data_IF_447085193743
#
_entry.id   IF_447085193743
#
_cell.length_a   1.000
_cell.length_b   1.000
_cell.length_c   1.000
_cell.angle_alpha   90.00
_cell.angle_beta   90.00
_cell.angle_gamma   90.00
#
_symmetry.space_group_name_H-M   'P 1'
#
loop_
_entity.id
_entity.type
_entity.pdbx_description
1 polymer ?
#
# COMPACT_ATOMS: atom_id res chain seq x y z
N UNK A 1 -5.10 7.51 -18.16
CA UNK A 1 -4.47 8.84 -16.47
C UNK A 1 -3.61 8.48 -15.96
N UNK A 2 -2.41 9.16 -15.25
CA UNK A 2 -1.91 8.78 -14.54
C UNK A 2 -1.70 9.48 -13.54
N UNK A 3 -1.00 9.11 -12.14
CA UNK A 3 -1.01 10.22 -10.83
C UNK A 3 0.27 9.23 -10.20
N UNK A 4 1.21 10.05 -9.73
CA UNK A 4 1.93 10.61 -8.82
C UNK A 4 2.06 10.91 -7.83
N UNK A 5 2.25 10.52 -6.75
CA UNK A 5 1.94 10.70 -5.38
C UNK A 5 3.82 9.97 -4.99
N UNK A 6 4.22 11.55 -4.17
CA UNK A 6 5.88 11.25 -3.96
C UNK A 6 5.77 10.14 -2.48
N UNK A 7 6.42 9.54 -2.20
CA UNK A 7 6.28 8.74 -0.86
C UNK A 7 6.78 9.59 0.43
N UNK A 8 7.26 10.53 0.07
CA UNK A 8 7.28 11.60 1.33
C UNK A 8 5.99 11.94 1.49
N UNK A 9 5.09 12.08 1.05
CA UNK A 9 3.67 12.61 1.26
C UNK A 9 2.95 11.58 1.93
N UNK A 10 3.08 10.09 1.76
CA UNK A 10 2.82 9.47 2.19
C UNK A 10 2.92 8.81 3.45
N UNK A 11 4.32 9.49 3.59
CA UNK A 11 4.93 9.05 5.09
C UNK A 11 4.73 10.60 6.08
N UNK A 12 4.29 11.30 5.29
CA UNK A 12 4.07 12.48 6.41
C UNK A 12 2.62 12.56 6.67
N UNK A 13 1.42 11.86 5.54
CA UNK A 13 0.43 11.34 6.27
C UNK A 13 0.21 10.55 7.26
N UNK A 14 0.99 9.88 7.06
CA UNK A 14 0.74 8.61 8.03
C UNK A 14 1.25 8.88 9.49
N UNK A 15 2.06 10.00 9.59
CA UNK A 15 2.74 10.59 10.89
C UNK A 15 1.68 11.71 11.63
N UNK A 16 1.01 12.26 10.33
CA UNK A 16 0.54 13.29 10.99
C UNK A 16 -1.22 13.02 10.73
N UNK A 17 -1.38 12.19 10.14
CA UNK A 17 -3.01 11.76 10.88
C UNK A 17 -3.42 10.22 11.58
N UNK A 18 -1.98 10.02 12.00
CA UNK A 18 -1.94 8.22 12.58
C UNK A 18 -1.05 8.19 13.69
N UNK A 19 -0.31 9.29 13.57
CA UNK A 19 1.02 9.31 14.74
C UNK A 19 1.96 8.23 14.42
N UNK A 20 2.08 7.44 13.21
CA UNK A 20 2.89 6.26 12.33
C UNK A 20 4.32 6.75 11.85
N UNK A 21 5.44 7.07 12.59
CA UNK A 21 6.58 7.40 12.09
C UNK A 21 7.60 6.45 11.44
N UNK A 22 7.44 6.44 9.96
CA UNK A 22 7.94 5.42 8.81
C UNK A 22 9.12 6.44 8.22
N UNK A 23 9.82 5.49 7.85
CA UNK A 23 10.55 6.41 6.85
C UNK A 23 10.88 5.36 5.71
N UNK A 24 10.39 6.10 4.78
CA UNK A 24 10.03 5.35 2.94
C UNK A 24 11.19 5.65 1.86
N UNK A 25 11.81 4.84 1.28
CA UNK A 25 12.37 5.26 0.49
C UNK A 25 12.78 4.25 -1.04
N UNK A 26 12.70 4.42 -2.19
CA UNK A 26 12.49 3.43 -3.41
C UNK A 26 14.06 3.23 -3.76
N UNK A 27 14.37 2.07 -3.30
CA UNK A 27 15.36 1.05 -3.73
C UNK A 27 16.12 0.62 -5.01
N UNK A 28 14.47 0.38 -5.74
CA UNK A 28 14.61 0.03 -7.40
C UNK A 28 13.36 0.12 -8.04
N UNK A 29 13.44 -0.14 -8.69
CA UNK A 29 12.25 0.16 -9.48
C UNK A 29 11.01 -0.78 -8.69
N UNK A 30 9.81 -0.71 -8.32
CA UNK A 30 8.97 -1.59 -7.85
C UNK A 30 9.47 -1.93 -6.66
N UNK A 31 10.32 -1.57 -6.15
CA UNK A 31 10.84 -1.73 -4.17
C UNK A 31 10.88 -0.75 -3.97
N UNK A 32 10.43 -0.89 -2.30
CA UNK A 32 10.03 0.32 -1.00
C UNK A 32 11.02 -0.47 -0.18
N UNK A 33 11.67 0.39 0.65
CA UNK A 33 11.95 -0.11 1.84
C UNK A 33 11.32 0.87 2.89
N UNK A 34 10.69 0.01 3.97
CA UNK A 34 10.14 0.83 4.74
C UNK A 34 10.63 0.19 6.17
N UNK A 35 11.34 1.86 6.92
CA UNK A 35 11.91 1.79 8.02
C UNK A 35 11.32 1.76 9.44
N UNK A 36 10.65 1.30 9.95
CA UNK A 36 9.97 1.85 11.40
C UNK A 36 10.83 1.48 12.46
N UNK A 37 10.81 -0.20 12.86
CA UNK A 37 11.53 -0.30 14.31
C UNK A 37 12.38 -1.45 13.73
N UNK A 38 12.01 -1.99 12.59
CA UNK A 38 13.10 -2.90 11.56
C UNK A 38 12.61 -2.18 10.01
N UNK A 39 13.22 -3.19 8.95
CA UNK A 39 13.53 -2.60 7.95
C UNK A 39 12.53 -4.24 7.05
N UNK A 40 11.79 -3.29 6.77
CA UNK A 40 11.25 -3.80 5.42
C UNK A 40 10.92 -3.76 4.01
N UNK A 41 11.40 -4.61 3.01
CA UNK A 41 11.27 -4.38 1.88
C UNK A 41 10.08 -4.65 0.91
N UNK A 42 9.23 -4.14 0.15
CA UNK A 42 8.16 -4.18 -0.33
C UNK A 42 8.40 -4.10 -1.79
N UNK A 43 7.68 -5.17 -2.33
CA UNK A 43 8.11 -5.95 -3.79
C UNK A 43 6.65 -5.77 -4.76
N UNK A 44 6.32 -4.72 -5.49
CA UNK A 44 4.66 -4.92 -6.55
C UNK A 44 5.04 -6.19 -6.82
N UNK A 45 3.87 -7.06 -7.03
CA UNK A 45 3.67 -8.31 -7.65
C UNK A 45 2.78 -8.21 -8.71
N UNK A 46 1.64 -7.61 -8.78
CA UNK A 46 1.12 -7.62 -9.56
C UNK A 46 -0.31 -6.38 -8.90
N UNK A 47 -1.08 -6.02 -9.83
CA UNK A 47 -2.55 -5.50 -9.67
C UNK A 47 -3.00 -6.13 -10.32
N UNK A 48 -4.52 -6.43 -10.14
CA UNK A 48 -5.83 -6.96 -10.46
C UNK A 48 -7.11 -5.51 -9.94
N UNK A 49 -7.46 -4.95 -11.05
CA UNK A 49 -8.25 -4.03 -10.90
C UNK A 49 -8.37 -3.52 -9.74
N UNK A 50 -8.85 -3.39 -9.03
CA UNK A 50 -8.56 -3.02 -7.34
C UNK A 50 -8.13 -3.24 -6.08
N UNK A 51 -7.19 -4.66 -6.63
CA UNK A 51 -6.63 -5.08 -5.87
C UNK A 51 -4.79 -5.13 -5.54
N UNK A 52 -4.26 -4.92 -4.90
CA UNK A 52 -2.68 -4.75 -5.28
C UNK A 52 -1.97 -5.52 -4.90
N UNK A 53 -1.21 -6.53 -5.21
CA UNK A 53 -0.47 -7.72 -4.35
C UNK A 53 1.25 -7.40 -4.13
N UNK A 54 1.31 -7.61 -3.05
CA UNK A 54 2.58 -7.15 -2.83
C UNK A 54 3.21 -8.38 -2.41
N UNK A 55 5.18 -8.31 -2.45
CA UNK A 55 5.47 -9.40 -1.70
C UNK A 55 6.40 -8.42 -0.45
N UNK A 56 6.61 -9.02 0.22
CA UNK A 56 7.81 -8.20 1.51
C UNK A 56 8.80 -9.27 1.55
N UNK A 57 9.98 -8.91 1.84
CA UNK A 57 11.14 -9.45 2.25
C UNK A 57 11.59 -9.09 4.07
N UNK A 58 11.99 -9.18 4.49
CA UNK A 58 11.92 -9.04 6.02
C UNK A 58 12.94 -10.11 6.87
N UNK A 59 13.83 -8.87 7.52
CA UNK A 59 13.96 -9.23 8.97
C UNK A 59 13.13 -8.40 9.96
N UNK A 60 12.52 -9.11 10.86
CA UNK A 60 11.63 -8.27 11.51
C UNK A 60 10.50 -8.41 11.49
N UNK A 61 9.51 -7.96 10.39
CA UNK A 61 8.09 -8.27 10.50
C UNK A 61 7.56 -8.39 10.83
N UNK A 62 7.43 -9.59 11.87
CA UNK A 62 6.39 -9.92 12.60
C UNK A 62 6.03 -8.98 14.31
N UNK A 63 6.98 -7.95 13.69
CA UNK A 63 6.91 -6.95 14.63
C UNK A 63 5.86 -5.99 14.57
N UNK A 64 6.31 -5.92 13.04
CA UNK A 64 5.60 -4.42 12.14
C UNK A 64 4.52 -5.26 11.83
N UNK A 65 4.45 -6.16 11.98
CA UNK A 65 2.75 -6.77 11.25
C UNK A 65 1.96 -6.79 12.25
N UNK A 66 2.63 -7.04 13.40
CA UNK A 66 1.63 -7.42 14.84
C UNK A 66 1.14 -5.98 15.28
N UNK A 67 2.33 -4.72 15.03
CA UNK A 67 1.79 -3.41 15.11
C UNK A 67 0.82 -2.29 14.09
N UNK A 68 0.77 -2.98 13.15
CA UNK A 68 -0.44 -2.39 11.71
C UNK A 68 -1.43 -3.25 12.25
N UNK A 69 -1.40 -4.53 12.68
CA UNK A 69 -2.67 -5.66 12.83
C UNK A 69 -3.55 -4.53 14.18
N UNK A 70 -2.71 -4.48 15.13
CA UNK A 70 -3.30 -3.92 16.74
C UNK A 70 -3.62 -2.35 16.16
N UNK A 71 -2.81 -1.63 15.54
CA UNK A 71 -3.78 -0.37 15.17
C UNK A 71 -5.05 -0.55 14.14
N UNK A 72 -4.94 -1.49 13.34
CA UNK A 72 -6.33 -1.53 12.49
C UNK A 72 -7.67 -1.96 13.63
N UNK A 73 -7.10 -3.02 14.81
CA UNK A 73 -8.16 -3.50 15.53
C UNK A 73 -8.70 -2.01 16.40
N UNK A 74 -7.45 -1.04 17.25
CA UNK A 74 -7.71 -0.13 18.08
C UNK A 74 -8.90 0.92 17.34
N UNK A 75 -8.19 1.03 15.85
CA UNK A 75 -9.63 2.33 15.56
C UNK A 75 -10.54 1.01 14.90
N UNK A 76 -10.93 0.12 15.29
CA UNK A 76 -12.67 -0.54 15.08
C UNK A 76 -12.81 -0.45 13.90
N UNK A 77 -12.24 -0.44 12.45
CA UNK A 77 -12.57 -0.83 11.34
C UNK A 77 -13.52 -2.00 10.73
N UNK A 78 -14.49 -1.68 10.46
CA UNK A 78 -15.28 -3.00 10.16
C UNK A 78 -14.62 -4.06 9.04
N UNK A 79 -14.00 -2.89 8.09
CA UNK A 79 -13.24 -3.39 6.79
C UNK A 79 -11.63 -3.48 6.81
N UNK A 80 -11.24 -3.96 7.23
CA UNK A 80 -9.46 -3.67 6.95
C UNK A 80 -8.93 -3.97 5.84
N UNK A 81 -8.76 -3.05 4.66
CA UNK A 81 -8.00 -2.80 3.65
C UNK A 81 -6.82 -4.17 3.29
N UNK A 82 -6.11 -4.50 4.37
CA UNK A 82 -4.94 -5.28 4.25
C UNK A 82 -5.07 -6.27 4.46
N UNK A 83 -4.88 -7.64 3.59
CA UNK A 83 -5.03 -9.01 4.07
C UNK A 83 -2.98 -9.49 4.16
N UNK A 84 -2.91 -9.90 5.17
CA UNK A 84 -1.34 -10.47 5.36
C UNK A 84 -0.97 -11.82 5.66
N UNK A 85 -0.77 -12.20 4.40
CA UNK A 85 -0.51 -13.67 4.76
C UNK A 85 1.21 -14.11 4.67
N UNK A 86 1.26 -14.63 5.74
CA UNK A 86 3.12 -14.86 6.26
C UNK A 86 3.94 -16.33 5.83
N UNK A 87 2.73 -17.18 4.95
CA UNK A 87 2.74 -18.03 4.36
C UNK A 87 3.68 -18.18 3.28
N UNK A 88 2.93 -17.32 2.62
CA UNK A 88 3.34 -16.75 1.10
C UNK A 88 4.36 -15.51 1.26
N UNK A 89 4.46 -14.77 2.02
CA UNK A 89 5.03 -13.52 2.18
C UNK A 89 4.61 -12.38 1.42
N UNK A 90 3.49 -12.29 1.51
CA UNK A 90 2.19 -11.75 0.52
C UNK A 90 1.30 -10.86 1.09
N UNK A 91 1.32 -9.35 0.64
CA UNK A 91 0.46 -8.55 1.71
C UNK A 91 -0.40 -8.47 0.29
N UNK A 92 -1.86 -8.15 0.36
CA UNK A 92 -2.60 -7.70 -0.08
C UNK A 92 -3.98 -6.80 0.14
N UNK A 93 -3.80 -5.67 -0.62
CA UNK A 93 -4.07 -4.40 -0.60
C UNK A 93 -5.48 -4.43 -1.56
N UNK A 94 -6.84 -4.60 -0.70
CA UNK A 94 -8.42 -4.15 -1.26
C UNK A 94 -8.31 -2.90 -1.45
N UNK A 95 -8.57 -2.08 -2.49
CA UNK A 95 -8.53 -0.17 -2.19
C UNK A 95 -10.01 -0.17 -2.27
N UNK A 96 -10.98 -0.99 -2.77
CA UNK A 96 -12.03 -0.94 -2.59
C UNK A 96 -12.92 -0.73 -1.11
N UNK A 97 -12.14 -1.33 0.24
CA UNK A 97 -12.31 -1.10 1.20
C UNK A 97 -11.83 0.33 1.72
N UNK A 98 -11.06 0.99 1.54
CA UNK A 98 -10.61 2.72 1.70
C UNK A 98 -11.48 3.42 0.64
N UNK A 99 -12.66 4.05 1.97
CA UNK A 99 -13.62 4.90 1.82
C UNK A 99 -13.42 5.75 0.68
N UNK A 100 -12.37 6.91 0.49
CA UNK A 100 -12.01 7.54 -0.11
C UNK A 100 -11.85 7.09 -1.75
N UNK A 101 -11.68 6.15 -1.90
CA UNK A 101 -10.86 5.24 -2.76
C UNK A 101 -11.99 4.31 -4.11
N UNK A 102 -13.19 4.13 -3.15
CA UNK A 102 -14.27 2.96 -3.89
C UNK A 102 -15.17 3.81 -4.26
N UNK A 103 -15.48 4.79 -4.29
CA UNK A 103 -16.40 5.70 -5.47
C UNK A 103 -15.72 5.85 -7.00
N UNK A 104 -14.43 6.62 -6.17
CA UNK A 104 -13.64 6.53 -7.96
C UNK A 104 -13.21 5.26 -8.50
N UNK A 105 -13.23 4.38 -7.81
CA UNK A 105 -13.27 2.79 -8.28
C UNK A 105 -14.16 2.45 -9.17
N UNK A 106 -15.33 3.14 -8.79
CA UNK A 106 -16.36 2.56 -9.44
C UNK A 106 -16.53 3.16 -11.40
N UNK A 107 -15.31 4.58 -11.19
CA UNK A 107 -15.42 5.51 -12.66
C UNK A 107 -14.32 4.61 -13.02
N UNK A 108 -13.24 3.92 -12.28
CA UNK A 108 -11.79 4.14 -13.03
C UNK A 108 -11.60 2.72 -12.64
N UNK A 109 -9.90 2.15 -13.19
CA UNK A 109 -9.62 1.32 -12.54
C UNK A 109 -8.35 1.04 -12.97
N UNK A 110 -7.58 0.61 -11.93
CA UNK A 110 -6.14 0.90 -12.03
C UNK A 110 -5.22 -0.55 -13.22
N UNK A 111 -4.55 -0.25 -14.19
CA UNK A 111 -3.84 -1.00 -14.68
C UNK A 111 -2.42 -1.23 -14.05
N UNK A 112 -2.02 0.15 -13.89
CA UNK A 112 -0.79 -0.41 -13.21
C UNK A 112 -0.01 0.19 -12.18
N UNK A 113 0.92 -0.06 -11.16
CA UNK A 113 1.37 0.50 -10.17
C UNK A 113 2.72 0.11 -10.51
N UNK A 114 3.79 1.42 -9.84
CA UNK A 114 5.21 1.07 -9.35
C UNK A 114 5.32 2.30 -8.53
N UNK A 115 6.50 1.33 -8.30
CA UNK A 115 7.46 2.34 -7.33
C UNK A 115 8.75 2.95 -8.47
N UNK A 116 8.71 4.07 -8.57
CA UNK A 116 9.98 4.63 -9.14
C UNK A 116 10.21 6.79 -8.75
N UNK A 117 11.46 6.19 -8.26
CA UNK A 117 12.24 8.26 -8.56
C UNK A 117 11.05 8.63 -7.14
N UNK A 118 11.61 7.67 -5.99
CA UNK A 118 10.63 7.83 -4.70
C UNK A 118 9.07 8.49 -4.82
N UNK A 119 8.39 7.83 -5.93
CA UNK A 119 7.05 8.12 -6.16
C UNK A 119 6.76 6.78 -6.05
N UNK A 120 5.23 6.57 -5.55
CA UNK A 120 3.88 5.98 -6.28
C UNK A 120 3.48 6.43 -7.75
N UNK A 121 3.39 5.42 -8.77
CA UNK A 121 2.98 5.43 -9.88
C UNK A 121 1.69 4.91 -10.34
N UNK A 122 0.63 5.33 -10.19
CA UNK A 122 -0.59 4.95 -10.76
C UNK A 122 -0.84 5.15 -11.94
N UNK A 123 -1.38 4.20 -12.89
CA UNK A 123 -2.07 4.45 -13.92
C UNK A 123 -3.16 3.71 -13.70
N UNK A 124 -4.35 4.26 -14.47
CA UNK A 124 -6.20 4.33 -14.31
C UNK A 124 -6.47 4.29 -15.72
N UNK A 125 -7.33 3.36 -16.25
CA UNK A 125 -8.57 3.39 -17.34
C UNK A 125 -9.55 3.58 -16.89
N UNK A 126 -10.47 5.16 -17.38
CA UNK A 126 -11.49 4.90 -17.13
C UNK A 126 -12.55 3.61 -17.97
N UNK A 127 -13.49 2.99 -17.10
CA UNK A 127 -14.25 1.71 -17.38
C UNK A 127 -15.39 2.38 -18.40
N UNK A 128 -15.40 1.23 -18.88
CA UNK A 128 -16.44 1.52 -20.14
C UNK A 128 -17.92 1.11 -19.69
N UNK A 129 -18.63 1.93 -19.92
CA UNK A 129 -20.28 2.07 -19.65
C UNK A 129 -20.94 1.03 -20.77
N UNK A 130 -21.33 -0.09 -19.90
CA UNK A 130 -21.70 -0.87 -20.56
C UNK A 130 -23.41 -0.64 -20.39
#
# INVERSE_FOLDING_TARGET
MRLEIPLKEVQDFLRDHYNIKIDVKNIEEDKIEITYIDTVVLIIKEVRQEVVFLKYEVGGLAVIAAKVAHFFLDKKLDNIPVEWNAKTKEIIIDLTKIPHLSNLLKLVYISELHFRNDNILFVFYVRDKI
#
